data_IF_927196651914
#
_entry.id   IF_927196651914
#
_cell.length_a   1.000
_cell.length_b   1.000
_cell.length_c   1.000
_cell.angle_alpha   90.00
_cell.angle_beta   90.00
_cell.angle_gamma   90.00
#
_symmetry.space_group_name_H-M   'P 1'
#
loop_
_entity.id
_entity.type
_entity.pdbx_description
1 polymer ?
#
# COMPACT_ATOMS: atom_id res chain seq x y z
N UNK A 1 -12.70 -23.74 -12.88
CA UNK A 1 -12.06 -22.24 -12.93
C UNK A 1 -12.21 -21.19 -12.00
N UNK A 2 -11.38 -20.49 -11.81
CA UNK A 2 -10.86 -19.88 -10.68
C UNK A 2 -11.87 -19.04 -10.25
N UNK A 3 -12.70 -18.76 -9.43
CA UNK A 3 -12.95 -17.38 -8.73
C UNK A 3 -12.44 -15.79 -8.43
N UNK A 4 -12.25 -15.32 -8.88
CA UNK A 4 -11.60 -14.06 -8.20
C UNK A 4 -12.57 -12.99 -7.95
N UNK A 5 -12.43 -12.74 -6.74
CA UNK A 5 -13.32 -11.53 -5.90
C UNK A 5 -12.41 -10.20 -5.92
N UNK A 6 -12.15 -9.06 -6.72
CA UNK A 6 -11.58 -7.85 -6.29
C UNK A 6 -12.82 -7.27 -5.33
N UNK A 7 -12.49 -6.71 -4.38
CA UNK A 7 -12.53 -5.75 -3.30
C UNK A 7 -12.39 -4.38 -3.29
N UNK A 8 -13.03 -3.58 -3.92
CA UNK A 8 -12.84 -2.17 -3.75
C UNK A 8 -13.63 -1.65 -2.36
N UNK A 9 -12.87 -0.83 -1.47
CA UNK A 9 -13.28 -0.38 -0.10
C UNK A 9 -12.77 0.75 0.15
N UNK A 10 -13.66 1.53 0.99
CA UNK A 10 -12.51 2.47 2.09
C UNK A 10 -12.55 1.68 3.33
N UNK A 11 -11.76 2.72 4.26
CA UNK A 11 -11.01 2.32 5.36
C UNK A 11 -12.60 2.72 6.47
N UNK A 12 -13.55 2.43 6.28
CA UNK A 12 -14.91 2.65 7.21
C UNK A 12 -15.59 1.29 8.07
N UNK A 13 -16.11 1.08 8.64
CA UNK A 13 -16.48 0.10 9.65
C UNK A 13 -17.56 -0.13 8.77
N UNK A 14 -18.29 0.44 8.30
CA UNK A 14 -19.67 -0.13 7.48
C UNK A 14 -18.92 -1.04 6.29
N UNK A 15 -17.88 -1.21 6.13
CA UNK A 15 -17.37 -2.19 4.82
C UNK A 15 -17.02 -3.44 5.34
N UNK A 16 -16.92 -3.77 7.35
CA UNK A 16 -16.77 -4.67 7.34
C UNK A 16 -17.49 -6.17 7.03
N UNK A 17 -18.97 -5.57 7.11
CA UNK A 17 -19.68 -7.12 6.69
C UNK A 17 -19.53 -7.56 5.62
N UNK A 18 -19.01 -6.69 4.59
CA UNK A 18 -18.90 -7.39 3.22
C UNK A 18 -17.66 -7.76 2.69
N UNK A 19 -16.17 -7.31 3.78
CA UNK A 19 -15.12 -8.41 4.03
C UNK A 19 -15.39 -9.59 4.11
N UNK A 20 -16.61 -9.92 5.44
CA UNK A 20 -16.53 -11.06 5.97
C UNK A 20 -16.85 -12.12 5.05
N UNK A 21 -18.19 -11.24 4.37
CA UNK A 21 -19.12 -12.30 3.18
C UNK A 21 -17.80 -12.41 1.50
N UNK A 22 -16.91 -11.40 1.65
CA UNK A 22 -15.65 -11.89 0.39
C UNK A 22 -14.98 -13.29 1.45
N UNK A 23 -14.54 -13.26 2.39
CA UNK A 23 -13.55 -14.10 2.77
C UNK A 23 -14.16 -15.35 2.72
N UNK A 24 -15.67 -15.75 3.27
CA UNK A 24 -16.18 -16.26 3.40
C UNK A 24 -16.53 -17.31 2.16
N UNK A 25 -16.09 -17.08 1.02
CA UNK A 25 -16.16 -17.34 0.16
C UNK A 25 -14.78 -17.74 -1.08
N UNK A 26 -13.88 -17.05 -0.31
CA UNK A 26 -12.36 -17.50 -0.76
C UNK A 26 -11.49 -17.97 0.32
N UNK A 27 -10.30 -19.19 -0.46
CA UNK A 27 -9.98 -19.65 0.25
C UNK A 27 -8.16 -18.62 0.27
N UNK A 28 -8.17 -17.75 -0.33
CA UNK A 28 -6.98 -17.22 -0.44
C UNK A 28 -7.21 -15.24 -0.54
N UNK A 29 -7.12 -15.17 0.39
CA UNK A 29 -6.80 -13.65 0.63
C UNK A 29 -5.46 -12.93 0.45
N UNK A 30 -5.71 -11.59 -0.45
CA UNK A 30 -4.56 -10.84 -0.68
C UNK A 30 -5.17 -9.96 -0.45
N UNK A 31 -4.33 -9.09 0.54
CA UNK A 31 -4.29 -7.77 1.08
C UNK A 31 -2.97 -6.79 -0.01
N UNK A 32 -3.68 -5.83 -0.31
CA UNK A 32 -2.88 -4.85 -0.66
C UNK A 32 -2.15 -3.57 -0.03
N UNK A 33 -2.00 -4.57 0.91
CA UNK A 33 -1.00 -3.42 2.21
C UNK A 33 0.05 -4.35 2.12
N UNK A 34 1.50 -3.06 2.70
CA UNK A 34 2.63 -3.59 2.79
C UNK A 34 2.81 -4.02 3.92
N UNK A 35 3.62 -5.55 3.23
CA UNK A 35 4.09 -6.60 4.10
C UNK A 35 4.58 -6.18 5.43
N UNK A 36 3.98 -6.25 6.98
CA UNK A 36 4.63 -6.26 7.95
C UNK A 36 5.18 -7.39 8.66
N UNK A 37 6.10 -7.50 9.17
CA UNK A 37 6.90 -8.43 9.74
C UNK A 37 6.08 -9.24 11.12
N UNK A 38 5.15 -8.76 11.66
CA UNK A 38 4.50 -8.94 12.78
C UNK A 38 2.74 -8.88 12.43
N UNK A 39 2.73 -9.19 11.54
CA UNK A 39 1.28 -9.07 10.15
C UNK A 39 0.90 -11.29 10.67
N UNK A 40 2.11 -11.96 10.63
CA UNK A 40 1.29 -13.34 10.91
C UNK A 40 1.65 -14.12 12.11
N UNK A 41 2.19 -13.09 13.11
CA UNK A 41 2.50 -13.08 14.41
C UNK A 41 0.74 -13.18 15.11
N UNK A 42 0.18 -11.87 14.32
CA UNK A 42 -1.02 -10.94 14.62
C UNK A 42 -2.06 -12.42 14.09
N UNK A 43 -2.00 -12.51 13.26
CA UNK A 43 -3.16 -13.85 12.59
C UNK A 43 -3.02 -15.09 13.39
N UNK A 44 -1.65 -15.59 13.63
CA UNK A 44 -1.98 -16.49 14.51
C UNK A 44 -2.16 -16.47 16.04
N UNK A 45 -2.59 -15.34 16.37
CA UNK A 45 -2.63 -14.70 18.15
C UNK A 45 -1.10 -15.11 18.72
N UNK A 46 -0.41 -14.73 17.99
CA UNK A 46 1.06 -14.99 18.96
C UNK A 46 1.23 -13.67 19.58
N UNK A 47 0.45 -12.22 19.12
CA UNK A 47 1.05 -11.11 19.24
C UNK A 47 -0.80 -10.74 19.51
N UNK A 48 -1.03 -9.73 20.76
CA UNK A 48 -2.08 -9.35 20.48
C UNK A 48 -2.97 -8.35 19.61
N UNK A 49 -4.27 -8.02 19.13
CA UNK A 49 -4.41 -7.03 18.17
C UNK A 49 -4.25 -5.68 18.90
N UNK A 50 -3.90 -5.21 20.23
CA UNK A 50 -3.82 -4.44 20.87
C UNK A 50 -2.12 -3.92 20.30
N UNK A 51 -1.45 -4.80 20.57
CA UNK A 51 0.36 -4.90 20.71
C UNK A 51 0.55 -5.09 18.69
N UNK A 52 -0.33 -5.59 17.69
CA UNK A 52 0.01 -5.16 16.98
C UNK A 52 -0.76 -3.65 16.16
N UNK A 53 -1.83 -3.05 16.59
CA UNK A 53 -2.44 -1.94 16.17
C UNK A 53 -1.32 -0.58 16.84
N UNK A 54 -0.41 -0.92 18.17
CA UNK A 54 0.23 0.15 18.28
C UNK A 54 1.35 0.22 17.68
N UNK A 55 2.09 -0.83 16.64
CA UNK A 55 3.17 -1.15 15.95
C UNK A 55 2.46 -0.53 14.57
N UNK A 56 1.44 -0.06 14.53
CA UNK A 56 0.64 0.33 12.90
C UNK A 56 0.56 1.76 13.04
N UNK A 57 0.89 2.56 12.30
CA UNK A 57 0.56 4.03 11.94
C UNK A 57 -0.50 4.28 10.74
N UNK A 58 -1.63 4.75 11.48
CA UNK A 58 -2.78 4.31 11.02
C UNK A 58 -3.71 5.23 11.41
N UNK A 59 -4.26 5.78 10.67
CA UNK A 59 -5.39 6.90 10.74
C UNK A 59 -6.96 6.52 10.93
N UNK A 60 -6.93 5.40 11.18
CA UNK A 60 -8.28 4.25 11.36
C UNK A 60 -8.11 2.87 12.17
N UNK A 61 -8.22 3.35 13.43
CA UNK A 61 -7.25 2.23 14.22
C UNK A 61 -8.73 1.70 15.05
N UNK A 62 -9.86 2.38 14.36
CA UNK A 62 -11.50 1.09 14.59
C UNK A 62 -11.21 0.35 13.55
N UNK A 63 -11.52 0.81 12.29
CA UNK A 63 -11.15 0.14 10.93
C UNK A 63 -10.41 -1.29 11.34
N UNK A 64 -9.17 -0.59 11.46
CA UNK A 64 -7.57 -1.79 11.55
C UNK A 64 -8.28 -2.51 12.66
N UNK A 65 -8.88 -2.39 13.60
CA UNK A 65 -9.35 -3.72 15.11
C UNK A 65 -10.17 -4.58 14.29
N UNK A 66 -11.38 -3.83 13.37
CA UNK A 66 -12.40 -4.71 12.97
C UNK A 66 -11.35 -5.63 11.95
N UNK A 67 -11.00 -5.35 11.08
CA UNK A 67 -10.12 -5.91 9.83
C UNK A 67 -9.68 -6.71 10.76
N UNK A 68 -8.56 -6.68 11.31
CA UNK A 68 -7.52 -7.81 11.69
C UNK A 68 -8.70 -8.49 12.62
N UNK A 69 -9.37 -8.55 13.09
CA UNK A 69 -10.17 -9.50 14.17
C UNK A 69 -10.40 -10.63 12.77
N UNK A 70 -11.27 -9.94 11.58
CA UNK A 70 -12.05 -10.66 10.27
C UNK A 70 -10.83 -11.84 10.20
N UNK A 71 -9.83 -11.09 10.17
CA UNK A 71 -8.51 -11.97 9.01
C UNK A 71 -7.90 -12.78 10.50
N UNK A 72 -8.16 -12.76 11.41
CA UNK A 72 -7.87 -13.87 12.12
C UNK A 72 -8.72 -14.89 12.29
N UNK A 73 -10.23 -14.52 12.67
CA UNK A 73 -11.13 -15.57 12.22
C UNK A 73 -11.05 -16.38 10.66
N UNK A 74 -10.64 -15.84 9.57
CA UNK A 74 -10.15 -16.26 8.43
C UNK A 74 -8.95 -17.11 8.82
N UNK A 75 -7.85 -16.96 9.38
CA UNK A 75 -6.93 -17.50 9.17
C UNK A 75 -6.97 -18.69 10.27
N UNK A 76 -7.57 -18.85 11.28
CA UNK A 76 -8.19 -20.06 11.79
C UNK A 76 -8.91 -21.01 11.26
N UNK A 77 -9.57 -20.30 10.62
CA UNK A 77 -10.87 -21.10 9.49
C UNK A 77 -9.59 -21.68 8.32
N UNK A 78 -8.45 -21.76 8.37
CA UNK A 78 -8.01 -22.45 7.42
C UNK A 78 -7.51 -21.76 6.32
N UNK A 79 -8.04 -20.18 6.20
CA UNK A 79 -7.64 -19.54 5.01
C UNK A 79 -6.36 -18.93 4.75
N UNK A 80 -5.44 -18.94 3.25
CA UNK A 80 -4.05 -18.86 3.14
C UNK A 80 -4.73 -16.69 3.28
N UNK A 81 -3.57 -15.94 3.74
CA UNK A 81 -3.39 -14.72 3.45
C UNK A 81 -2.53 -13.94 3.59
N UNK A 82 -1.93 -13.07 2.76
CA UNK A 82 -1.15 -12.64 2.58
C UNK A 82 -0.75 -11.68 2.01
N UNK A 83 0.21 -9.88 2.48
CA UNK A 83 -0.04 -8.54 2.14
C UNK A 83 1.26 -8.40 0.81
N UNK A 84 0.87 -7.89 -0.08
CA UNK A 84 1.36 -7.46 -1.50
C UNK A 84 1.26 -5.99 -1.51
N UNK A 85 2.56 -5.73 -1.68
CA UNK A 85 2.87 -4.68 -2.08
C UNK A 85 4.41 -3.76 -2.62
N UNK A 86 4.53 -4.25 -4.27
CA UNK A 86 6.34 -4.61 -4.42
C UNK A 86 6.63 -2.63 -4.54
N UNK A 87 5.50 -2.07 -4.90
CA UNK A 87 5.84 -0.68 -4.74
C UNK A 87 6.63 -0.07 -3.43
N UNK A 88 5.84 -0.47 -2.16
CA UNK A 88 6.35 0.04 -1.17
C UNK A 88 7.55 -0.83 -0.58
N UNK A 89 7.61 -2.22 -0.58
CA UNK A 89 8.71 -2.60 -0.15
C UNK A 89 10.37 -2.09 -1.19
N UNK A 90 9.97 -1.97 -1.78
CA UNK A 90 11.14 -1.23 -3.08
C UNK A 90 11.43 0.21 -2.79
N UNK A 91 10.53 1.22 -2.16
CA UNK A 91 10.88 2.35 -2.15
C UNK A 91 11.08 2.27 -0.29
N UNK A 92 11.02 1.58 0.70
CA UNK A 92 11.47 1.21 1.86
C UNK A 92 12.99 0.67 1.72
N UNK A 93 13.41 -0.01 0.69
CA UNK A 93 14.90 -0.59 0.52
C UNK A 93 15.97 0.53 -0.24
N UNK A 94 15.38 1.85 -0.88
CA UNK A 94 15.69 2.89 -0.96
C UNK A 94 16.13 3.84 -0.39
N UNK A 95 14.91 4.02 0.46
CA UNK A 95 15.24 4.50 1.57
C UNK A 95 16.35 4.07 2.90
N UNK A 96 16.36 2.45 2.72
CA UNK A 96 17.63 1.99 3.76
C UNK A 96 19.17 2.22 2.84
N UNK A 97 18.80 1.95 1.64
CA UNK A 97 20.32 2.00 0.88
C UNK A 97 20.76 3.69 1.05
N UNK A 98 19.72 4.69 0.99
CA UNK A 98 20.33 6.10 1.30
C UNK A 98 21.10 5.93 2.79
N UNK A 99 20.05 5.83 3.72
CA UNK A 99 20.70 5.88 5.34
C UNK A 99 21.91 5.20 5.52
N UNK A 100 22.16 3.73 4.59
CA UNK A 100 23.19 3.21 4.60
C UNK A 100 24.45 4.18 3.33
N UNK A 101 24.18 5.40 3.19
CA UNK A 101 25.29 6.08 2.44
C UNK A 101 25.18 5.82 1.20
N UNK A 102 24.40 5.03 0.17
CA UNK A 102 24.17 5.32 -1.10
C UNK A 102 23.31 6.93 -1.52
N UNK A 103 23.97 7.10 -2.61
CA UNK A 103 23.73 8.71 -3.21
C UNK A 103 22.16 8.53 -3.90
N UNK A 104 21.77 9.08 -4.00
CA UNK A 104 20.44 9.33 -5.23
C UNK A 104 20.99 8.91 -6.84
N UNK A 105 21.90 9.39 -6.79
CA UNK A 105 22.42 8.65 -8.29
C UNK A 105 22.76 7.61 -8.54
N UNK A 106 23.49 7.01 -7.18
CA UNK A 106 23.89 5.84 -7.22
C UNK A 106 22.52 4.94 -6.96
N UNK A 107 21.47 5.23 -6.66
CA UNK A 107 20.23 4.55 -6.31
C UNK A 107 19.54 4.53 -8.10
N UNK A 108 19.58 5.81 -8.70
CA UNK A 108 18.95 5.81 -10.24
C UNK A 108 19.35 5.13 -10.89
N UNK A 109 21.09 4.51 -11.08
CA UNK A 109 21.23 3.71 -11.77
C UNK A 109 21.24 2.23 -11.42
N UNK A 110 20.47 1.85 -10.58
CA UNK A 110 19.71 0.42 -10.49
C UNK A 110 18.51 0.63 -10.63
N UNK A 111 18.45 -0.47 -11.69
CA UNK A 111 17.48 -1.08 -13.05
C UNK A 111 16.02 -1.09 -11.92
N UNK A 112 16.41 -2.33 -11.03
CA UNK A 112 15.12 -2.39 -9.78
C UNK A 112 14.28 -0.82 -9.59
N UNK A 113 15.22 -0.15 -9.34
CA UNK A 113 14.41 1.18 -8.59
C UNK A 113 14.49 2.13 -9.39
N UNK A 114 14.60 2.40 -10.97
CA UNK A 114 14.18 3.49 -11.83
C UNK A 114 12.81 3.70 -11.74
N UNK A 115 12.10 2.72 -11.97
CA UNK A 115 10.68 3.16 -12.49
C UNK A 115 10.26 4.27 -11.02
N UNK A 116 10.27 3.66 -9.72
CA UNK A 116 9.81 4.04 -8.67
C UNK A 116 10.47 5.10 -8.19
N UNK A 117 12.18 5.39 -8.56
CA UNK A 117 12.82 6.60 -8.19
C UNK A 117 11.93 7.36 -9.16
N UNK A 118 12.08 7.41 -10.70
CA UNK A 118 11.62 8.56 -11.22
C UNK A 118 9.96 9.14 -11.18
N UNK A 119 8.87 7.86 -10.39
CA UNK A 119 7.75 8.45 -10.45
C UNK A 119 7.66 8.83 -9.01
N UNK A 120 8.09 8.56 -7.65
CA UNK A 120 8.22 9.56 -6.78
C UNK A 120 9.28 11.10 -7.06
N UNK A 121 9.89 11.08 -7.50
CA UNK A 121 10.89 12.31 -7.82
C UNK A 121 9.86 13.01 -8.94
N UNK A 122 8.85 12.89 -9.84
CA UNK A 122 8.81 13.08 -10.70
C UNK A 122 7.35 13.87 -9.47
N UNK A 123 6.48 12.86 -8.81
CA UNK A 123 5.23 13.38 -7.98
C UNK A 123 5.68 14.61 -6.70
N UNK A 124 7.08 14.23 -6.63
CA UNK A 124 6.87 15.20 -5.19
C UNK A 124 7.58 16.37 -5.79
N UNK A 125 8.11 16.63 -6.83
CA UNK A 125 8.88 18.02 -7.39
C UNK A 125 7.28 18.74 -7.93
N UNK A 126 6.60 17.77 -8.55
CA UNK A 126 5.06 18.69 -8.54
C UNK A 126 4.38 19.03 -7.37
N UNK A 127 4.61 18.46 -6.36
CA UNK A 127 4.13 18.45 -4.76
C UNK A 127 4.44 19.83 -4.69
N UNK A 128 5.88 19.74 -4.42
CA UNK A 128 6.90 21.60 -3.78
C UNK A 128 6.57 22.69 -5.08
N UNK A 129 6.38 22.14 -6.24
CA UNK A 129 5.77 23.31 -7.03
C UNK A 129 4.60 24.22 -6.66
N UNK A 130 3.14 22.86 -6.19
CA UNK A 130 2.08 23.37 -5.98
C UNK A 130 2.12 23.95 -4.98
N UNK A 131 3.22 23.87 -3.46
CA UNK A 131 3.41 24.39 -2.16
C UNK A 131 3.73 25.73 -2.36
N UNK A 132 4.61 25.90 -3.48
CA UNK A 132 4.93 26.94 -3.84
C UNK A 132 3.92 28.31 -4.06
N UNK A 133 3.27 27.17 -5.39
CA UNK A 133 2.40 28.18 -6.53
C UNK A 133 0.97 28.68 -5.50
N UNK A 134 0.41 27.79 -4.41
CA UNK A 134 -0.38 28.18 -3.31
C UNK A 134 -0.45 29.78 -2.66
N UNK A 135 1.58 30.17 -2.42
CA UNK A 135 1.90 31.09 -1.79
C UNK A 135 1.78 32.68 -2.69
N UNK A 136 1.43 32.09 -4.15
CA UNK A 136 1.33 33.10 -4.94
C UNK A 136 0.20 33.65 -5.33
N UNK A 137 -0.68 33.33 -6.28
CA UNK A 137 -1.62 33.07 -7.27
C UNK A 137 -2.22 31.88 -7.47
N UNK A 138 -4.11 32.26 -7.58
CA UNK A 138 -4.73 31.35 -7.80
C UNK A 138 -5.11 30.53 -9.08
N UNK A 139 -4.75 31.22 -9.65
CA UNK A 139 -4.79 30.17 -11.22
C UNK A 139 -3.10 29.67 -11.35
N UNK A 140 -1.91 29.81 -10.86
CA UNK A 140 -0.83 29.35 -10.78
C UNK A 140 -1.03 28.30 -9.94
N UNK A 141 -1.92 28.31 -8.84
CA UNK A 141 -1.96 27.09 -7.88
C UNK A 141 -2.91 26.07 -8.16
N UNK A 142 -4.04 26.47 -9.15
CA UNK A 142 -4.88 25.76 -10.05
C UNK A 142 -3.94 24.68 -11.17
N UNK A 143 -3.19 25.57 -11.68
CA UNK A 143 -2.57 24.75 -12.93
C UNK A 143 -1.65 23.46 -12.44
N UNK A 144 -0.58 23.92 -11.11
CA UNK A 144 0.61 23.11 -10.54
C UNK A 144 -0.62 21.93 -9.24
N UNK A 145 -1.60 21.99 -8.83
CA UNK A 145 -2.19 21.24 -8.31
C UNK A 145 -2.93 19.76 -9.09
N UNK A 146 -3.34 20.74 -10.60
CA UNK A 146 -3.55 19.84 -11.98
C UNK A 146 -1.89 19.10 -12.61
N UNK A 147 -1.37 19.57 -12.48
CA UNK A 147 -0.13 18.67 -12.97
C UNK A 147 0.68 18.11 -11.74
N UNK A 148 0.45 17.90 -10.32
CA UNK A 148 0.82 17.15 -9.70
C UNK A 148 -0.31 15.81 -9.48
N UNK A 149 -1.61 16.34 -9.58
CA UNK A 149 -3.00 15.30 -9.81
C UNK A 149 -2.57 14.49 -10.92
N UNK A 150 -1.90 14.56 -11.88
CA UNK A 150 -1.72 13.83 -12.83
C UNK A 150 -0.49 12.64 -12.68
N UNK A 151 0.75 13.69 -12.30
CA UNK A 151 1.81 12.81 -11.61
C UNK A 151 1.57 11.55 -10.41
N UNK A 152 0.78 12.50 -9.78
CA UNK A 152 0.29 11.15 -8.33
C UNK A 152 -0.23 10.14 -9.05
N UNK A 153 -1.07 10.31 -10.31
CA UNK A 153 -2.07 9.29 -10.95
C UNK A 153 -1.10 8.40 -11.52
N UNK A 154 -0.14 8.99 -12.29
CA UNK A 154 0.88 7.63 -12.90
C UNK A 154 1.57 7.19 -11.66
N UNK A 155 1.98 7.76 -11.03
CA UNK A 155 2.56 7.02 -9.25
C UNK A 155 1.51 5.87 -8.98
N UNK A 156 0.10 5.96 -8.63
CA UNK A 156 -0.73 5.26 -8.59
C UNK A 156 -0.60 3.63 -9.53
N UNK A 157 -0.37 4.00 -10.74
CA UNK A 157 -1.20 3.09 -11.83
C UNK A 157 -0.09 2.43 -11.63
N UNK A 158 1.22 3.04 -11.62
CA UNK A 158 2.50 2.40 -11.47
C UNK A 158 2.46 1.24 -10.13
N UNK A 159 2.23 1.85 -8.99
CA UNK A 159 1.67 0.85 -8.20
C UNK A 159 1.01 -0.62 -8.11
N UNK A 160 -0.31 -0.13 -8.83
CA UNK A 160 -1.64 -0.96 -9.54
C UNK A 160 -0.80 -2.13 -10.13
N UNK A 161 -0.20 -1.48 -11.26
CA UNK A 161 0.67 -2.81 -11.96
C UNK A 161 1.30 -3.51 -11.24
N UNK A 162 1.88 -2.89 -10.70
CA UNK A 162 3.06 -3.91 -9.53
C UNK A 162 2.80 -4.72 -8.51
N UNK A 163 1.33 -4.70 -8.22
CA UNK A 163 0.73 -5.18 -7.08
C UNK A 163 -0.41 -6.23 -8.43
N UNK A 164 -0.45 -5.85 -9.57
CA UNK A 164 -1.24 -6.59 -10.23
C UNK A 164 -0.47 -8.37 -10.93
N UNK A 165 0.99 -7.68 -11.22
CA UNK A 165 1.93 -8.24 -11.38
C UNK A 165 2.47 -9.10 -10.24
N UNK A 166 2.66 -8.80 -9.31
CA UNK A 166 2.51 -9.50 -8.12
C UNK A 166 1.41 -11.09 -7.77
N UNK A 167 0.26 -10.59 -7.63
CA UNK A 167 -0.84 -10.77 -7.61
C UNK A 167 -0.97 -12.74 -8.86
N UNK A 168 -0.33 -12.01 -10.28
CA UNK A 168 -0.52 -12.92 -10.96
C UNK A 168 0.40 -14.27 -11.12
N UNK A 169 0.89 -13.93 -10.14
CA UNK A 169 2.27 -15.34 -9.63
C UNK A 169 1.29 -16.21 -9.07
N UNK A 170 -0.11 -16.07 -8.15
CA UNK A 170 -0.94 -16.96 -7.10
C UNK A 170 -1.42 -17.36 -8.06
N UNK A 171 -1.87 -16.81 -9.28
CA UNK A 171 -3.19 -17.25 -10.26
C UNK A 171 -3.08 -18.13 -11.21
N UNK A 172 -1.38 -18.56 -11.66
CA UNK A 172 -1.28 -19.47 -12.35
C UNK A 172 -1.00 -21.18 -11.78
#
# INVERSE_FOLDING_TARGET
MKKIYIGFSAHRLEAIPFYKKAFEQADFIILEDFPNPLFNLMLSGKISLKEYIENIETTFPKFLKAQCKLLQEAYKNGKVIIQIDPYMEKLVKMYQLIENGKSPEEIKQLPEFLDIYEAEHEATGRLLDYYQAVMEDFEKAVKAVKEFAHADAKRIALRDRLRAEAIAHYLK
#
